data_IF_362080685609
#
_entry.id   IF_362080685609
#
_cell.length_a   1.000
_cell.length_b   1.000
_cell.length_c   1.000
_cell.angle_alpha   90.00
_cell.angle_beta   90.00
_cell.angle_gamma   90.00
#
_symmetry.space_group_name_H-M   'P 1'
#
loop_
_entity.id
_entity.type
_entity.pdbx_description
1 polymer ?
#
# COMPACT_ATOMS: atom_id res chain seq x y z
N UNK A 1 22.54 -39.55 43.56
CA UNK A 1 22.87 -37.71 43.23
C UNK A 1 21.90 -38.14 42.12
N UNK A 2 20.91 -37.36 42.15
CA UNK A 2 20.04 -36.38 41.05
C UNK A 2 19.78 -37.19 39.60
N UNK A 3 18.81 -37.78 39.46
CA UNK A 3 18.49 -38.25 38.21
C UNK A 3 17.69 -36.21 38.10
N UNK A 4 17.78 -35.78 37.02
CA UNK A 4 17.30 -34.47 36.43
C UNK A 4 16.20 -34.80 35.70
N UNK A 5 15.33 -35.15 36.62
CA UNK A 5 13.77 -35.08 35.77
C UNK A 5 12.91 -33.98 35.82
N UNK A 6 13.62 -33.48 34.61
CA UNK A 6 11.85 -32.58 33.75
C UNK A 6 11.17 -32.68 33.32
N UNK A 7 10.32 -33.54 33.71
CA UNK A 7 9.05 -34.13 33.14
C UNK A 7 8.68 -32.73 32.22
N UNK A 8 8.64 -33.11 30.86
CA UNK A 8 8.21 -31.59 30.63
C UNK A 8 6.93 -31.89 30.03
N UNK A 9 5.98 -31.48 31.34
CA UNK A 9 4.59 -31.01 31.13
C UNK A 9 3.86 -31.24 30.30
N UNK A 10 2.94 -32.60 30.00
CA UNK A 10 1.96 -32.82 29.03
C UNK A 10 1.53 -31.61 28.66
N UNK A 11 1.30 -30.24 28.39
CA UNK A 11 0.34 -29.26 28.12
C UNK A 11 1.20 -29.05 26.51
N UNK A 12 -0.19 -28.73 25.32
CA UNK A 12 0.46 -28.16 24.44
C UNK A 12 0.83 -26.71 24.82
N UNK A 13 1.73 -26.28 23.84
CA UNK A 13 1.95 -24.76 24.54
C UNK A 13 0.49 -23.88 23.62
N UNK A 14 0.32 -22.37 24.35
CA UNK A 14 -0.43 -21.55 24.54
C UNK A 14 -0.21 -20.54 23.83
N UNK A 15 -0.62 -20.15 22.72
CA UNK A 15 -0.62 -19.08 22.09
C UNK A 15 -1.71 -17.88 22.25
N UNK A 16 -1.03 -16.63 22.87
CA UNK A 16 -2.28 -15.94 22.63
C UNK A 16 -1.72 -14.46 21.94
N UNK A 17 -2.95 -14.33 20.85
CA UNK A 17 -2.94 -13.72 19.72
C UNK A 17 -3.61 -11.86 20.30
N UNK A 18 -3.32 -11.35 20.63
CA UNK A 18 -3.81 -10.14 20.43
C UNK A 18 -4.09 -9.31 19.48
N UNK A 19 -5.33 -8.65 19.31
CA UNK A 19 -6.49 -8.40 18.23
C UNK A 19 -6.78 -9.52 17.37
N UNK A 20 -8.09 -9.24 17.38
CA UNK A 20 -9.68 -10.06 16.58
C UNK A 20 -9.22 -9.60 15.11
N UNK A 21 -8.41 -8.59 14.75
CA UNK A 21 -8.61 -8.20 13.05
C UNK A 21 -7.95 -9.24 12.08
N UNK A 22 -8.03 -9.11 10.71
CA UNK A 22 -7.32 -9.69 9.55
C UNK A 22 -6.44 -10.64 10.30
N UNK A 23 -5.45 -9.30 10.54
CA UNK A 23 -3.81 -10.13 10.82
C UNK A 23 -3.91 -10.95 11.71
N UNK A 24 -4.46 -11.22 13.15
CA UNK A 24 -4.85 -11.84 14.36
C UNK A 24 -5.42 -13.15 13.86
N UNK A 25 -6.20 -12.96 13.30
CA UNK A 25 -7.59 -14.04 12.91
C UNK A 25 -6.71 -15.01 11.81
N UNK A 26 -6.33 -14.57 11.24
CA UNK A 26 -5.44 -15.15 9.94
C UNK A 26 -4.14 -16.01 10.51
N UNK A 27 -3.51 -15.54 11.53
CA UNK A 27 -2.04 -16.09 12.91
C UNK A 27 -2.92 -17.50 13.32
N UNK A 28 -4.22 -17.35 14.12
CA UNK A 28 -4.90 -17.66 14.59
C UNK A 28 -5.27 -18.93 13.60
N UNK A 29 -5.93 -18.87 12.30
CA UNK A 29 -6.50 -19.48 11.82
C UNK A 29 -5.46 -20.48 10.99
N UNK A 30 -4.33 -20.32 10.95
CA UNK A 30 -2.97 -20.98 10.71
C UNK A 30 -2.32 -21.62 11.93
N UNK A 31 -2.04 -21.37 12.74
CA UNK A 31 -1.86 -22.01 14.12
C UNK A 31 -2.52 -22.88 14.96
N UNK A 32 -4.07 -22.91 14.25
CA UNK A 32 -5.17 -23.66 14.77
C UNK A 32 -4.67 -25.43 14.44
N UNK A 33 -3.78 -25.71 13.64
CA UNK A 33 -3.09 -26.62 12.40
C UNK A 33 -1.89 -27.65 13.29
N UNK A 34 -1.36 -26.51 14.46
CA UNK A 34 -0.24 -26.81 15.06
C UNK A 34 -0.60 -27.48 16.40
N UNK A 35 0.02 -28.03 16.87
CA UNK A 35 -0.24 -28.87 18.11
C UNK A 35 -0.04 -27.92 19.47
N UNK A 36 -0.78 -26.74 19.43
CA UNK A 36 -0.99 -25.68 20.04
C UNK A 36 -2.27 -25.04 20.28
N UNK A 37 -2.49 -24.52 22.05
CA UNK A 37 -3.50 -23.97 22.41
C UNK A 37 -3.64 -22.49 21.61
N UNK A 38 -4.72 -22.17 21.20
CA UNK A 38 -4.88 -20.69 20.37
C UNK A 38 -5.64 -20.29 21.12
N UNK A 39 -5.80 -18.89 22.04
CA UNK A 39 -6.73 -17.70 22.38
C UNK A 39 -6.49 -16.35 21.98
N UNK A 40 -7.35 -16.18 21.13
CA UNK A 40 -7.35 -14.48 20.45
C UNK A 40 -8.00 -13.69 21.83
N UNK A 41 -7.52 -12.22 21.91
CA UNK A 41 -8.33 -11.38 22.76
C UNK A 41 -8.04 -10.16 21.63
N UNK A 42 -9.20 -9.51 21.56
CA UNK A 42 -9.90 -8.73 21.49
C UNK A 42 -10.72 -7.66 22.23
N UNK A 43 -10.19 -6.21 22.08
CA UNK A 43 -10.70 -5.31 22.65
C UNK A 43 -11.86 -4.78 22.35
N UNK A 44 -12.33 -4.59 20.93
CA UNK A 44 -13.31 -4.34 20.57
C UNK A 44 -15.04 -5.61 21.14
N UNK A 45 -16.20 -4.81 21.03
CA UNK A 45 -17.50 -5.68 20.74
C UNK A 45 -17.31 -7.02 19.40
N UNK A 46 -16.54 -7.00 18.59
CA UNK A 46 -16.56 -7.45 17.56
C UNK A 46 -14.64 -7.64 16.92
N UNK A 47 -15.21 -9.04 16.21
CA UNK A 47 -13.86 -9.56 15.42
C UNK A 47 -13.94 -8.70 13.78
N UNK A 48 -12.88 -8.99 13.21
CA UNK A 48 -12.73 -8.24 12.03
C UNK A 48 -11.68 -7.12 11.56
N UNK A 49 -11.81 -6.03 12.49
CA UNK A 49 -11.33 -4.72 12.91
C UNK A 49 -11.39 -3.67 11.83
N UNK A 50 -10.62 -3.69 10.99
CA UNK A 50 -10.81 -2.69 9.26
C UNK A 50 -11.46 -3.42 8.76
N UNK A 51 -12.19 -4.31 8.38
CA UNK A 51 -12.71 -5.30 7.74
C UNK A 51 -14.10 -5.46 8.85
N UNK A 52 -15.30 -4.86 8.17
CA UNK A 52 -16.49 -4.38 8.68
C UNK A 52 -17.28 -3.84 8.00
N UNK A 53 -18.75 -4.19 8.11
CA UNK A 53 -19.91 -4.03 7.47
C UNK A 53 -20.77 -3.31 8.13
N UNK A 54 -21.52 -2.14 7.27
CA UNK A 54 -22.28 -2.10 8.00
C UNK A 54 -24.21 -2.04 6.76
N UNK A 55 -24.99 -1.34 7.84
CA UNK A 55 -26.21 -1.15 6.52
C UNK A 55 -26.46 0.22 6.84
N UNK A 56 -26.46 1.51 5.67
CA UNK A 56 -27.17 2.82 6.05
C UNK A 56 -28.02 2.94 5.23
N UNK A 57 -29.11 3.37 5.24
CA UNK A 57 -30.36 3.46 4.58
C UNK A 57 -30.38 2.11 3.52
N UNK A 58 -30.80 0.88 4.56
CA UNK A 58 -31.16 -0.52 3.46
C UNK A 58 -29.94 -0.67 2.64
N UNK A 59 -28.82 0.05 2.58
CA UNK A 59 -27.86 -0.39 1.70
C UNK A 59 -26.46 -1.25 2.32
N UNK A 60 -26.22 -2.28 1.58
CA UNK A 60 -24.70 -2.48 2.59
C UNK A 60 -23.64 -1.92 2.06
N UNK A 61 -22.87 -1.59 2.92
CA UNK A 61 -21.36 -0.61 2.93
C UNK A 61 -20.28 -1.26 3.66
N UNK A 62 -19.31 -1.32 3.13
CA UNK A 62 -17.97 -1.53 3.73
C UNK A 62 -17.47 -0.34 4.66
N UNK A 63 -17.23 -0.45 6.00
CA UNK A 63 -16.80 0.99 6.73
C UNK A 63 -15.20 0.96 6.75
N UNK A 64 -14.48 0.16 6.49
CA UNK A 64 -13.06 0.53 6.22
C UNK A 64 -12.76 -0.44 5.18
N UNK A 65 -12.08 -1.51 4.89
CA UNK A 65 -10.97 -2.24 3.86
C UNK A 65 -12.58 -2.52 2.71
N UNK A 66 -12.64 -2.06 1.53
CA UNK A 66 -13.40 -2.43 0.64
C UNK A 66 -13.33 -3.52 -0.37
N UNK A 67 -11.59 -3.40 -0.56
CA UNK A 67 -11.12 -4.41 -1.82
C UNK A 67 -9.89 -5.05 -1.14
N UNK A 68 -9.21 -5.62 -1.92
CA UNK A 68 -8.23 -6.45 -1.62
C UNK A 68 -7.54 -6.78 -2.73
N UNK A 69 -6.51 -7.34 -3.44
CA UNK A 69 -5.57 -7.45 -4.69
C UNK A 69 -5.54 -8.85 -3.94
N UNK A 70 -6.66 -9.55 -4.84
CA UNK A 70 -7.09 -11.03 -4.59
C UNK A 70 -5.56 -12.55 -5.62
N UNK A 71 -4.87 -11.32 -6.38
CA UNK A 71 -4.03 -11.86 -6.97
C UNK A 71 -2.64 -12.15 -6.20
N UNK A 72 -2.76 -11.68 -5.54
CA UNK A 72 -0.77 -11.47 -4.70
C UNK A 72 -0.99 -12.98 -3.89
N UNK A 73 0.20 -13.08 -4.22
CA UNK A 73 0.26 -15.03 -3.19
C UNK A 73 -0.40 -14.94 -2.13
N UNK A 74 -0.03 -13.84 -1.06
CA UNK A 74 -0.29 -14.14 0.00
C UNK A 74 -1.80 -14.40 0.64
N UNK A 75 -2.69 -13.58 -0.44
CA UNK A 75 -3.67 -12.97 -0.44
C UNK A 75 -5.03 -14.04 -1.20
N UNK A 76 -4.78 -14.77 -2.18
CA UNK A 76 -4.83 -16.11 -3.01
C UNK A 76 -4.65 -16.70 -2.00
N UNK A 77 -3.70 -17.29 -1.28
CA UNK A 77 -3.25 -18.70 -0.40
C UNK A 77 -4.29 -18.39 1.00
N UNK A 78 -5.04 -16.95 1.20
CA UNK A 78 -5.65 -17.27 2.41
C UNK A 78 -6.91 -17.39 2.20
N UNK A 79 -7.26 -16.57 0.64
CA UNK A 79 -8.93 -16.97 0.45
C UNK A 79 -9.07 -18.45 0.10
N UNK A 80 -7.87 -18.81 -0.28
CA UNK A 80 -8.26 -20.51 -0.54
C UNK A 80 -8.17 -21.09 0.55
N UNK A 81 -7.43 -21.38 1.97
CA UNK A 81 -7.67 -21.44 2.83
C UNK A 81 -8.93 -21.56 3.58
N UNK A 82 -9.59 -20.34 3.34
CA UNK A 82 -10.77 -19.69 3.89
C UNK A 82 -11.66 -20.44 3.26
N UNK A 83 -11.93 -21.04 2.14
CA UNK A 83 -13.13 -21.36 1.27
C UNK A 83 -13.32 -20.38 0.51
N UNK A 84 -13.09 -19.29 0.19
CA UNK A 84 -13.40 -17.92 0.15
C UNK A 84 -13.24 -17.39 -1.64
N UNK A 85 -12.49 -18.70 -2.31
CA UNK A 85 -12.22 -18.25 -3.77
C UNK A 85 -13.39 -18.07 -4.64
N UNK A 86 -14.10 -18.50 -4.36
CA UNK A 86 -15.83 -18.44 -5.27
C UNK A 86 -16.47 -17.18 -4.98
N UNK A 87 -16.34 -16.92 -4.01
CA UNK A 87 -16.96 -15.96 -3.02
C UNK A 87 -15.84 -13.72 -3.52
N UNK A 88 -14.49 -14.26 -4.54
CA UNK A 88 -13.88 -13.10 -5.10
C UNK A 88 -14.56 -12.68 -6.13
N UNK A 89 -15.43 -11.34 -6.09
CA UNK A 89 -15.62 -10.65 -7.15
C UNK A 89 -14.82 -9.65 -7.62
N UNK A 90 -14.97 -9.61 -9.03
CA UNK A 90 -13.77 -8.49 -9.33
C UNK A 90 -14.39 -6.82 -9.16
N UNK A 91 -13.89 -6.07 -9.01
CA UNK A 91 -14.23 -4.60 -8.70
C UNK A 91 -14.83 -4.09 -9.79
N UNK A 92 -15.92 -2.94 -10.08
CA UNK A 92 -16.49 -2.30 -10.69
C UNK A 92 -16.16 -1.50 -11.68
N UNK A 93 -16.55 -0.80 -12.50
CA UNK A 93 -16.24 0.54 -13.49
C UNK A 93 -14.69 1.01 -12.76
N UNK A 94 -14.22 0.94 -14.01
CA UNK A 94 -12.15 1.73 -13.30
C UNK A 94 -11.93 3.10 -13.72
N UNK A 95 -12.67 4.00 -12.97
CA UNK A 95 -13.00 5.76 -13.70
C UNK A 95 -12.39 6.08 -12.48
N UNK A 96 -10.63 6.33 -12.85
CA UNK A 96 -10.28 7.02 -11.45
C UNK A 96 -10.08 8.72 -12.33
N UNK A 97 -10.20 9.50 -11.40
CA UNK A 97 -9.78 10.99 -11.68
C UNK A 97 -9.12 11.45 -10.83
N UNK A 98 -8.53 12.77 -11.04
CA UNK A 98 -7.45 13.55 -9.93
C UNK A 98 -8.16 15.18 -10.38
N UNK A 99 -8.48 15.52 -9.15
CA UNK A 99 -9.56 16.84 -9.36
C UNK A 99 -8.07 18.09 -9.23
N UNK A 100 -7.80 18.38 -10.03
CA UNK A 100 -6.92 19.53 -10.10
C UNK A 100 -7.20 20.54 -11.50
N UNK A 101 -6.71 21.73 -10.54
CA UNK A 101 -7.11 23.18 -11.26
C UNK A 101 -8.62 23.46 -11.44
N UNK A 102 -9.48 23.04 -10.60
CA UNK A 102 -11.01 23.16 -10.76
C UNK A 102 -11.57 22.42 -11.51
N UNK A 103 -11.03 21.33 -12.09
CA UNK A 103 -11.76 20.29 -13.09
C UNK A 103 -11.21 18.77 -12.45
N UNK A 104 -12.01 17.67 -12.86
CA UNK A 104 -11.32 16.66 -12.83
C UNK A 104 -10.83 16.02 -14.14
N UNK A 105 -9.67 15.70 -14.22
CA UNK A 105 -8.43 15.12 -15.21
C UNK A 105 -8.63 14.06 -14.84
N UNK A 106 -8.36 13.38 -16.19
CA UNK A 106 -7.81 11.51 -16.17
C UNK A 106 -6.44 11.16 -15.68
N UNK A 107 -6.25 10.20 -14.73
CA UNK A 107 -5.16 9.95 -14.28
C UNK A 107 -3.86 9.94 -15.70
N UNK A 108 -2.73 9.74 -15.49
CA UNK A 108 -1.58 9.19 -16.04
C UNK A 108 -1.93 7.61 -16.30
N UNK A 109 -1.81 7.34 -17.66
CA UNK A 109 -2.00 6.14 -18.06
C UNK A 109 -0.27 5.45 -17.48
N UNK A 110 0.93 6.10 -17.76
CA UNK A 110 2.09 5.63 -17.70
C UNK A 110 2.50 6.42 -16.17
N UNK A 111 2.27 5.92 -15.50
CA UNK A 111 3.31 6.52 -13.76
C UNK A 111 3.24 5.02 -12.72
N UNK A 112 4.43 4.90 -11.96
CA UNK A 112 4.29 4.26 -11.11
C UNK A 112 3.87 5.50 -9.85
N UNK A 113 2.50 5.34 -9.05
CA UNK A 113 1.63 5.43 -7.46
C UNK A 113 2.04 7.20 -7.27
N UNK A 114 1.47 7.76 -9.10
CA UNK A 114 1.65 9.19 -9.02
C UNK A 114 2.69 9.59 -9.48
N UNK A 115 4.14 9.09 -9.37
CA UNK A 115 5.41 9.36 -10.30
C UNK A 115 5.33 9.51 -11.99
N UNK A 116 5.12 10.43 -12.74
CA UNK A 116 5.25 10.41 -14.20
C UNK A 116 6.14 9.77 -14.78
N UNK A 117 6.30 8.78 -15.92
CA UNK A 117 6.69 8.33 -16.38
C UNK A 117 6.75 8.78 -17.87
N UNK A 118 5.82 9.70 -18.25
CA UNK A 118 6.23 10.26 -19.77
C UNK A 118 5.92 11.93 -19.35
N UNK A 119 6.90 12.52 -19.49
CA UNK A 119 6.44 13.74 -19.74
C UNK A 119 5.70 14.38 -20.57
N UNK A 120 5.17 13.99 -21.43
CA UNK A 120 4.56 14.72 -22.88
C UNK A 120 3.00 14.45 -22.77
N UNK A 121 2.77 13.10 -21.95
CA UNK A 121 1.79 12.69 -21.52
C UNK A 121 1.45 13.77 -20.28
N UNK A 122 1.80 13.68 -19.13
CA UNK A 122 2.05 14.73 -18.01
C UNK A 122 2.17 16.22 -18.28
N UNK A 123 2.20 17.21 -19.77
CA UNK A 123 2.28 18.47 -20.21
C UNK A 123 0.70 18.27 -20.67
N UNK A 124 0.18 17.39 -21.17
CA UNK A 124 -1.19 16.85 -21.97
C UNK A 124 -2.40 16.49 -21.00
N UNK A 125 -1.99 16.31 -19.76
CA UNK A 125 -2.69 16.18 -18.55
C UNK A 125 -3.49 17.02 -18.13
N UNK A 126 -2.91 18.35 -18.49
CA UNK A 126 -3.42 19.65 -17.84
C UNK A 126 -3.88 19.37 -15.91
N UNK A 127 -2.99 18.45 -15.43
CA UNK A 127 -3.09 18.13 -13.88
C UNK A 127 -2.30 19.20 -13.52
N UNK A 128 -0.86 19.70 -14.33
CA UNK A 128 -0.12 20.93 -13.47
C UNK A 128 0.39 21.85 -15.10
N UNK A 129 0.93 22.56 -14.23
CA UNK A 129 1.04 24.13 -14.92
C UNK A 129 2.31 23.85 -15.83
N UNK A 130 2.29 24.78 -16.85
CA UNK A 130 3.11 24.80 -17.40
C UNK A 130 4.50 25.00 -16.97
N UNK A 131 4.79 25.73 -16.13
CA UNK A 131 6.31 25.95 -14.80
C UNK A 131 6.36 24.64 -14.33
N UNK A 132 5.32 24.11 -13.67
CA UNK A 132 5.77 22.45 -13.09
C UNK A 132 5.90 21.45 -14.15
N UNK A 133 5.48 21.39 -15.17
CA UNK A 133 5.79 20.46 -16.28
C UNK A 133 7.53 20.49 -16.70
N UNK A 134 7.61 21.71 -16.95
CA UNK A 134 9.17 22.21 -17.25
C UNK A 134 9.66 21.59 -15.92
N UNK A 135 9.52 22.12 -15.12
CA UNK A 135 10.62 21.79 -13.82
C UNK A 135 10.56 20.37 -13.93
N UNK A 136 9.19 19.61 -13.32
CA UNK A 136 9.49 17.91 -14.08
C UNK A 136 10.77 17.27 -14.86
N UNK A 137 10.83 17.89 -16.55
CA UNK A 137 11.04 17.70 -17.51
C UNK A 137 12.93 17.99 -17.06
N UNK A 138 13.17 18.79 -15.84
CA UNK A 138 14.55 18.50 -15.83
C UNK A 138 15.33 16.98 -15.11
N UNK A 139 14.19 16.24 -14.64
CA UNK A 139 14.68 15.33 -14.00
C UNK A 139 15.07 13.97 -15.45
N UNK A 140 15.04 14.23 -16.60
CA UNK A 140 15.55 13.63 -17.72
C UNK A 140 16.70 14.00 -17.61
N UNK A 141 17.78 14.94 -17.58
CA UNK A 141 19.10 15.56 -17.68
C UNK A 141 19.71 16.03 -15.89
N UNK A 142 18.91 15.53 -15.00
CA UNK A 142 19.49 15.83 -13.54
C UNK A 142 20.91 14.66 -13.22
N UNK A 143 21.47 15.17 -13.04
CA UNK A 143 22.88 14.09 -12.70
C UNK A 143 22.23 12.89 -11.34
N UNK A 144 22.77 11.85 -11.41
CA UNK A 144 22.40 10.91 -10.47
C UNK A 144 22.34 11.33 -8.61
N UNK A 145 21.80 11.86 -7.90
CA UNK A 145 21.93 12.11 -6.93
C UNK A 145 22.10 10.71 -5.91
N UNK A 146 23.15 11.04 -4.80
CA UNK A 146 23.13 10.27 -4.02
C UNK A 146 22.12 10.23 -2.68
N UNK A 147 21.35 8.67 -2.52
CA UNK A 147 20.79 9.14 -0.93
C UNK A 147 21.55 8.50 -0.43
N UNK A 148 21.59 8.98 0.59
CA UNK A 148 21.91 9.34 1.92
C UNK A 148 20.65 8.95 3.06
N UNK A 149 20.31 8.14 3.77
CA UNK A 149 19.24 7.84 5.01
C UNK A 149 18.23 7.42 4.39
N UNK A 150 16.82 7.54 5.28
CA UNK A 150 15.70 7.03 4.71
C UNK A 150 15.31 8.61 4.69
N UNK A 151 14.37 8.88 3.47
CA UNK A 151 14.21 10.37 3.30
C UNK A 151 12.19 9.93 2.95
N UNK A 152 11.97 11.17 3.13
CA UNK A 152 10.13 11.08 2.63
C UNK A 152 10.32 11.41 1.25
N UNK A 153 8.83 10.41 0.29
CA UNK A 153 8.87 10.50 -0.73
C UNK A 153 8.52 11.94 -1.31
N UNK A 154 8.20 13.03 -0.56
CA UNK A 154 8.09 14.57 -0.84
C UNK A 154 9.46 14.79 -1.09
N UNK A 155 10.42 14.63 -0.58
CA UNK A 155 11.86 14.92 -0.41
C UNK A 155 12.50 14.44 -1.90
N UNK A 156 12.42 13.14 -1.93
CA UNK A 156 12.88 12.32 -2.91
C UNK A 156 12.01 12.72 -4.29
N UNK A 157 11.01 12.29 -4.56
CA UNK A 157 10.20 12.56 -5.92
C UNK A 157 10.09 14.70 -6.14
N UNK A 158 9.92 15.21 -5.10
CA UNK A 158 9.92 17.11 -5.15
C UNK A 158 11.67 17.22 -5.71
N UNK A 159 12.17 17.12 -5.23
CA UNK A 159 13.70 17.04 -5.42
C UNK A 159 14.09 16.76 -7.00
N UNK A 160 13.43 15.72 -7.65
CA UNK A 160 13.74 15.03 -8.88
C UNK A 160 12.53 15.99 -9.62
N UNK A 161 11.10 16.17 -9.64
CA UNK A 161 10.47 16.31 -10.73
C UNK A 161 9.57 17.40 -9.97
N UNK A 162 9.59 18.23 -9.20
CA UNK A 162 9.47 19.17 -8.31
C UNK A 162 7.82 19.26 -7.19
N UNK A 163 7.64 20.08 -6.43
CA UNK A 163 6.77 19.99 -5.39
C UNK A 163 5.28 20.31 -6.33
N UNK A 164 5.18 20.29 -7.56
CA UNK A 164 3.74 20.06 -7.75
C UNK A 164 3.34 18.87 -8.48
N UNK A 165 4.56 18.01 -8.64
CA UNK A 165 4.25 16.63 -9.01
C UNK A 165 3.82 16.37 -8.16
N UNK A 166 4.55 16.39 -6.50
CA UNK A 166 4.37 15.71 -5.50
C UNK A 166 2.52 15.93 -4.64
N UNK A 167 2.41 17.46 -5.26
CA UNK A 167 1.18 17.81 -4.31
C UNK A 167 -0.17 17.41 -5.08
N UNK A 168 0.02 16.94 -6.13
CA UNK A 168 -1.18 16.65 -7.55
C UNK A 168 -1.43 15.50 -7.93
N UNK A 169 -0.38 14.53 -7.70
CA UNK A 169 -0.13 13.29 -8.20
C UNK A 169 0.60 12.42 -6.94
N UNK A 170 1.24 12.35 -6.24
CA UNK A 170 1.92 11.25 -5.36
C UNK A 170 1.64 11.45 -4.02
N UNK A 171 0.83 12.50 -3.95
CA UNK A 171 0.29 12.57 -2.34
C UNK A 171 -1.06 12.66 -2.21
N UNK A 172 -1.60 13.17 -3.44
CA UNK A 172 -3.09 12.57 -3.69
C UNK A 172 -3.43 10.39 -3.97
N UNK A 173 -2.59 10.19 -4.39
CA UNK A 173 -2.33 8.98 -5.09
C UNK A 173 -1.69 7.79 -3.82
N UNK A 174 -0.82 8.49 -2.85
CA UNK A 174 -0.39 7.61 -1.27
C UNK A 174 -1.73 8.04 -0.44
N UNK A 175 -2.39 9.61 -0.40
CA UNK A 175 -3.21 9.67 0.64
C UNK A 175 -4.36 8.25 0.36
N UNK A 176 -4.65 7.72 -0.79
CA UNK A 176 -5.53 6.96 -0.76
C UNK A 176 -4.85 5.50 -0.82
N UNK A 177 -3.86 5.48 -0.58
CA UNK A 177 -3.35 4.06 -0.93
C UNK A 177 -2.76 3.58 0.39
N UNK A 178 -2.10 4.77 1.23
CA UNK A 178 -1.49 4.40 2.18
C UNK A 178 -1.87 5.41 3.94
N UNK A 179 -3.28 6.00 3.25
CA UNK A 179 -3.70 7.44 4.56
C UNK A 179 -2.93 8.25 5.03
N UNK A 180 -1.56 8.57 4.36
CA UNK A 180 -0.40 9.08 4.68
C UNK A 180 0.09 10.43 3.80
N UNK A 181 0.79 11.12 4.07
CA UNK A 181 1.66 12.42 3.93
C UNK A 181 2.91 12.13 3.08
N UNK A 182 2.86 12.60 2.13
CA UNK A 182 3.91 11.99 1.13
C UNK A 182 5.39 12.81 1.78
N UNK A 183 4.96 13.95 2.81
CA UNK A 183 5.78 14.53 3.54
C UNK A 183 6.61 13.43 4.63
N UNK A 184 5.76 12.69 4.99
CA UNK A 184 5.95 11.79 6.28
C UNK A 184 5.98 10.11 5.94
N UNK A 185 5.53 9.63 4.47
CA UNK A 185 6.17 8.62 4.40
C UNK A 185 7.57 8.80 3.54
N UNK A 186 8.23 7.54 4.42
CA UNK A 186 9.34 7.21 3.55
C UNK A 186 9.67 6.38 2.40
N UNK A 187 10.55 7.11 1.85
CA UNK A 187 10.42 6.79 -0.11
C UNK A 187 11.14 5.27 -0.04
N UNK A 188 11.85 4.94 0.87
CA UNK A 188 12.24 3.12 0.42
C UNK A 188 11.49 2.37 1.02
N UNK A 189 10.42 2.29 2.07
CA UNK A 189 9.74 1.26 2.63
C UNK A 189 7.91 1.11 1.60
N UNK A 190 7.81 2.96 0.98
CA UNK A 190 6.79 3.18 0.40
C UNK A 190 6.68 2.85 -0.99
N UNK A 191 7.71 3.09 -1.69
CA UNK A 191 8.32 2.90 -3.17
C UNK A 191 9.13 2.01 -3.76
N UNK A 192 9.13 0.97 -2.72
CA UNK A 192 10.30 -0.21 -2.85
C UNK A 192 10.85 -0.46 -4.57
N UNK A 193 9.94 -0.84 -4.96
CA UNK A 193 10.02 -1.31 -6.48
C UNK A 193 10.75 0.07 -7.31
N UNK A 194 10.15 0.78 -7.10
CA UNK A 194 11.36 2.51 -7.79
C UNK A 194 12.26 3.01 -7.17
N UNK A 195 12.44 2.78 -5.82
CA UNK A 195 13.89 2.59 -4.98
C UNK A 195 15.04 1.44 -5.91
N UNK A 196 14.46 0.46 -6.33
CA UNK A 196 15.39 -0.71 -6.61
C UNK A 196 15.42 -0.32 -8.40
N UNK A 197 14.41 0.07 -8.87
CA UNK A 197 15.04 0.52 -10.85
C UNK A 197 15.36 1.83 -10.12
N UNK A 198 15.29 2.66 -9.60
CA UNK A 198 16.03 4.21 -9.58
C UNK A 198 17.58 3.79 -8.87
N UNK A 199 18.02 2.56 -8.80
CA UNK A 199 19.41 2.54 -7.85
C UNK A 199 20.51 2.21 -9.72
N UNK A 200 19.34 1.63 -10.99
CA UNK A 200 20.00 1.51 -12.03
C UNK A 200 20.03 2.75 -12.84
N UNK A 201 18.90 3.75 -12.83
CA UNK A 201 18.60 4.81 -13.38
C UNK A 201 19.00 6.31 -12.73
N UNK A 202 19.38 7.12 -13.86
CA UNK A 202 19.84 8.74 -13.22
C UNK A 202 18.17 9.07 -12.44
N UNK A 203 17.40 9.46 -14.26
CA UNK A 203 15.69 9.92 -13.82
C UNK A 203 14.81 8.76 -12.96
N UNK A 204 14.20 9.65 -12.11
CA UNK A 204 13.39 8.71 -11.66
C UNK A 204 12.03 8.90 -12.40
N UNK A 205 11.73 9.47 -13.76
CA UNK A 205 10.78 8.79 -14.52
C UNK A 205 11.33 7.92 -15.12
N UNK A 206 12.53 7.52 -16.26
CA UNK A 206 12.86 6.83 -16.62
C UNK A 206 12.51 5.34 -15.61
N UNK A 207 12.97 5.91 -14.39
CA UNK A 207 12.75 4.58 -13.33
C UNK A 207 11.45 4.09 -13.11
N UNK A 208 10.56 4.92 -12.87
CA UNK A 208 9.33 4.42 -12.61
C UNK A 208 8.69 4.04 -13.66
N UNK A 209 9.39 3.74 -14.98
CA UNK A 209 8.54 2.56 -16.35
C UNK A 209 8.68 1.64 -16.15
N UNK A 210 9.67 0.71 -14.96
CA UNK A 210 10.24 -0.44 -15.15
C UNK A 210 9.54 -0.84 -14.08
#
# INVERSE_FOLDING_TARGET
MADNGMARSGTAPHVVVVGGGVAGLAAAFFLREEPVRVTVLEGAGRLGGQLAVSELAGVVIDEGAESTYARRPKTARLLKAAGLEERVVAAGTKSMAVWSGGQLRPPLERQFMGVPCDMDELAKSGILSEEGVARAREDLTLPREGREGDRSVAEVVGGRLGREVVDRLVDPFLSDAYFGRADELSFEATLTPLVTASRRRASLAQAAEA
#
